data_IF_396609231442
#
_entry.id   IF_396609231442
#
_cell.length_a   1.000
_cell.length_b   1.000
_cell.length_c   1.000
_cell.angle_alpha   90.00
_cell.angle_beta   90.00
_cell.angle_gamma   90.00
#
_symmetry.space_group_name_H-M   'P 1'
#
loop_
_entity.id
_entity.type
_entity.pdbx_description
1 polymer ?
#
# COMPACT_ATOMS: atom_id res chain seq x y z
N UNK A 1 3.75 -63.63 -16.06
CA UNK A 1 3.36 -62.81 -14.49
C UNK A 1 4.06 -61.88 -13.92
N UNK A 2 5.82 -61.95 -14.77
CA UNK A 2 6.62 -61.12 -14.37
C UNK A 2 6.49 -59.61 -15.05
N UNK A 3 6.67 -59.63 -16.59
CA UNK A 3 6.37 -58.75 -17.20
C UNK A 3 5.18 -57.99 -16.92
N UNK A 4 4.72 -58.48 -16.07
CA UNK A 4 2.76 -57.78 -15.64
C UNK A 4 3.80 -56.83 -14.41
N UNK A 5 4.06 -57.37 -13.69
CA UNK A 5 4.81 -57.05 -12.20
C UNK A 5 5.78 -55.60 -12.52
N UNK A 6 6.83 -55.85 -13.59
CA UNK A 6 7.56 -55.06 -14.33
C UNK A 6 7.15 -53.49 -14.91
N UNK A 7 5.75 -53.80 -15.84
CA UNK A 7 5.42 -53.24 -16.20
C UNK A 7 4.32 -52.47 -15.43
N UNK A 8 3.45 -52.40 -14.60
CA UNK A 8 2.97 -51.97 -13.04
C UNK A 8 3.88 -51.19 -12.04
N UNK A 9 4.93 -51.86 -11.95
CA UNK A 9 5.81 -50.77 -11.42
C UNK A 9 7.09 -49.57 -12.16
N UNK A 10 6.94 -49.85 -13.23
CA UNK A 10 7.29 -48.80 -14.32
C UNK A 10 6.10 -47.82 -14.89
N UNK A 11 5.03 -48.02 -14.30
CA UNK A 11 4.23 -46.86 -14.76
C UNK A 11 3.92 -46.31 -13.41
N UNK A 12 3.78 -46.74 -12.30
CA UNK A 12 3.46 -46.40 -11.00
C UNK A 12 5.20 -45.43 -10.46
N UNK A 13 6.25 -45.85 -11.07
CA UNK A 13 7.13 -44.98 -11.14
C UNK A 13 7.45 -43.63 -11.98
N UNK A 14 6.68 -43.76 -12.86
CA UNK A 14 6.74 -42.22 -14.13
C UNK A 14 5.53 -41.42 -13.27
N UNK A 15 4.01 -42.14 -12.87
CA UNK A 15 3.42 -41.09 -12.08
C UNK A 15 3.58 -40.40 -11.16
N UNK A 16 4.30 -40.72 -10.09
CA UNK A 16 4.78 -40.38 -8.77
C UNK A 16 5.40 -38.90 -8.85
N UNK A 17 6.38 -38.75 -9.92
CA UNK A 17 6.86 -37.62 -10.25
C UNK A 17 6.22 -36.50 -10.39
N UNK A 18 4.88 -36.82 -11.54
CA UNK A 18 3.88 -36.10 -12.71
C UNK A 18 2.92 -35.94 -11.23
N UNK A 19 2.52 -36.64 -10.29
CA UNK A 19 1.54 -36.34 -9.10
C UNK A 19 2.16 -35.01 -8.51
N UNK A 20 3.45 -35.61 -8.04
CA UNK A 20 4.29 -34.41 -7.16
C UNK A 20 4.52 -32.82 -7.66
N UNK A 21 5.19 -32.98 -8.71
CA UNK A 21 5.48 -31.72 -9.85
C UNK A 21 3.50 -31.05 -9.81
N UNK A 22 2.54 -31.70 -9.97
CA UNK A 22 1.22 -31.62 -9.91
C UNK A 22 0.95 -30.37 -8.49
N UNK A 23 0.87 -31.38 -7.29
CA UNK A 23 0.53 -31.01 -6.37
C UNK A 23 1.29 -29.61 -5.43
N UNK A 24 3.18 -29.73 -6.16
CA UNK A 24 3.63 -28.80 -5.93
C UNK A 24 3.27 -27.65 -6.65
N UNK A 25 2.79 -27.41 -7.89
CA UNK A 25 2.08 -25.88 -8.66
C UNK A 25 0.83 -25.83 -7.82
N UNK A 26 0.09 -27.09 -7.46
CA UNK A 26 -1.24 -26.42 -6.66
C UNK A 26 -1.05 -26.12 -5.50
N UNK A 27 0.03 -25.97 -4.61
CA UNK A 27 0.50 -25.60 -3.27
C UNK A 27 1.50 -24.32 -4.01
N UNK A 28 1.73 -24.10 -4.46
CA UNK A 28 2.83 -22.75 -4.82
C UNK A 28 1.39 -21.59 -5.51
N UNK A 29 0.92 -21.88 -6.09
CA UNK A 29 -0.35 -21.15 -6.57
C UNK A 29 -1.69 -21.03 -5.17
N UNK A 30 -1.99 -22.44 -4.36
CA UNK A 30 -2.68 -21.58 -3.34
C UNK A 30 -1.90 -20.80 -1.87
N UNK A 31 -1.00 -21.07 -2.46
CA UNK A 31 0.31 -19.83 -1.17
C UNK A 31 0.01 -18.42 -1.37
N UNK A 32 0.07 -18.59 -3.40
CA UNK A 32 0.10 -16.99 -3.83
C UNK A 32 -1.19 -16.50 -3.77
N UNK A 33 -1.95 -17.37 -3.58
CA UNK A 33 -3.74 -17.08 -3.41
C UNK A 33 -3.67 -16.25 -2.26
N UNK A 34 -3.47 -16.88 -1.59
CA UNK A 34 -3.45 -16.87 0.11
C UNK A 34 -2.73 -15.37 0.95
N UNK A 35 -1.11 -15.47 0.06
CA UNK A 35 -0.45 -13.74 0.33
C UNK A 35 -0.99 -12.90 -0.47
N UNK A 36 -1.67 -13.00 -1.39
CA UNK A 36 -2.52 -11.92 -2.21
C UNK A 36 -3.37 -11.48 -0.89
N UNK A 37 -4.32 -12.45 -0.85
CA UNK A 37 -5.55 -11.65 -0.31
C UNK A 37 -5.30 -11.16 1.20
N UNK A 38 -3.99 -12.01 1.42
CA UNK A 38 -3.56 -10.94 3.24
C UNK A 38 -2.79 -9.79 2.64
N UNK A 39 -2.58 -9.01 1.49
CA UNK A 39 -2.02 -8.22 0.95
C UNK A 39 -3.46 -7.58 0.98
N UNK A 40 -4.38 -7.86 0.24
CA UNK A 40 -5.79 -6.85 -0.20
C UNK A 40 -6.42 -6.48 1.32
N UNK A 41 -6.32 -7.58 2.37
CA UNK A 41 -6.60 -7.64 3.64
C UNK A 41 -5.97 -6.68 4.44
N UNK A 42 -4.37 -6.60 4.64
CA UNK A 42 -3.76 -5.54 5.16
C UNK A 42 -4.11 -3.81 4.86
N UNK A 43 -4.26 -3.70 3.35
CA UNK A 43 -3.99 -2.50 2.87
C UNK A 43 -5.48 -2.11 2.97
N UNK A 44 -6.64 -3.10 3.00
CA UNK A 44 -8.02 -1.82 3.58
C UNK A 44 -8.21 -2.22 5.01
N UNK A 45 -7.29 -2.60 5.71
CA UNK A 45 -7.31 -1.87 7.14
C UNK A 45 -6.05 -1.05 7.85
N UNK A 46 -5.25 -0.61 6.08
CA UNK A 46 -4.37 0.81 6.44
C UNK A 46 -5.39 1.65 6.03
N UNK A 47 -6.30 1.34 4.84
CA UNK A 47 -6.94 2.53 4.39
C UNK A 47 -7.94 3.35 4.83
N UNK A 48 -9.06 1.62 6.20
CA UNK A 48 -9.68 2.43 7.30
C UNK A 48 -9.10 3.08 8.40
N UNK A 49 -7.43 2.48 8.71
CA UNK A 49 -6.99 3.38 9.85
C UNK A 49 -6.52 4.84 9.53
N UNK A 50 -6.21 5.21 8.15
CA UNK A 50 -5.66 6.52 7.58
C UNK A 50 -7.11 7.29 7.61
N UNK A 51 -7.88 6.36 7.01
CA UNK A 51 -9.60 7.58 6.91
C UNK A 51 -10.02 7.86 8.59
N UNK A 52 -9.58 7.13 9.07
CA UNK A 52 -9.77 7.38 10.79
C UNK A 52 -8.98 8.22 10.80
N UNK A 53 -8.02 8.28 11.37
CA UNK A 53 -6.90 9.18 11.32
C UNK A 53 -7.13 10.77 10.76
N UNK A 54 -6.98 10.67 9.49
CA UNK A 54 -7.74 11.99 8.71
C UNK A 54 -9.02 12.64 9.29
N UNK A 55 -9.65 11.61 9.50
CA UNK A 55 -11.32 12.63 10.22
C UNK A 55 -10.99 13.12 11.54
N UNK A 56 -9.62 12.62 12.46
CA UNK A 56 -9.31 13.09 13.63
C UNK A 56 -9.00 14.89 13.09
N UNK A 57 -7.37 14.70 12.41
CA UNK A 57 -6.67 15.19 12.29
C UNK A 57 -6.85 16.82 11.45
N UNK A 58 -8.15 16.33 10.41
CA UNK A 58 -8.83 16.86 9.56
C UNK A 58 -9.89 17.50 9.71
N UNK A 59 -10.94 17.92 10.19
CA UNK A 59 -12.60 17.76 10.98
C UNK A 59 -13.29 18.40 10.24
N UNK A 60 -12.79 19.14 8.44
CA UNK A 60 -13.88 19.30 7.50
C UNK A 60 -13.40 20.19 6.86
N UNK A 61 -13.20 19.76 5.30
CA UNK A 61 -12.68 20.53 4.03
C UNK A 61 -11.44 19.41 3.45
N UNK A 62 -11.42 18.33 3.73
CA UNK A 62 -10.06 18.16 3.21
C UNK A 62 -10.60 17.03 1.77
N UNK A 63 -9.87 16.89 0.86
CA UNK A 63 -9.79 16.03 0.31
C UNK A 63 -8.72 15.15 -0.50
N UNK A 64 -9.21 13.81 -0.58
CA UNK A 64 -7.26 13.26 -1.27
C UNK A 64 -7.81 12.53 -2.11
N UNK A 65 -7.01 12.28 -3.42
CA UNK A 65 -7.25 11.46 -4.33
C UNK A 65 -5.93 10.80 -4.73
N UNK A 66 -6.24 8.79 -4.89
CA UNK A 66 -5.38 8.37 -5.27
C UNK A 66 -5.41 8.19 -6.63
N UNK A 67 -3.65 8.35 -7.28
CA UNK A 67 -3.60 8.02 -8.82
C UNK A 67 -2.74 6.51 -8.56
N UNK A 68 -2.49 5.65 -9.54
CA UNK A 68 -1.94 4.60 -10.05
C UNK A 68 -1.55 4.99 -10.63
N UNK A 69 0.09 5.39 -10.80
CA UNK A 69 0.96 5.22 -12.03
C UNK A 69 1.00 3.57 -12.57
N UNK A 70 0.70 3.38 -13.21
CA UNK A 70 1.48 2.36 -14.53
C UNK A 70 3.28 2.17 -14.68
N UNK A 71 3.52 1.53 -13.95
CA UNK A 71 4.94 0.99 -13.94
C UNK A 71 4.54 -0.44 -15.05
N UNK A 72 5.27 -0.73 -15.68
CA UNK A 72 5.29 -1.95 -16.68
C UNK A 72 5.04 -3.46 -16.10
N UNK A 73 4.23 -3.90 -15.83
CA UNK A 73 4.05 -5.51 -15.24
C UNK A 73 4.79 -6.65 -16.36
N UNK A 74 5.91 -6.55 -15.58
CA UNK A 74 6.96 -7.54 -15.86
C UNK A 74 6.28 -8.77 -15.98
N UNK A 75 5.90 -9.37 -16.88
CA UNK A 75 5.48 -10.68 -16.99
C UNK A 75 6.12 -11.40 -16.34
N UNK A 76 6.98 -11.88 -15.96
CA UNK A 76 7.70 -12.81 -15.40
C UNK A 76 7.86 -12.82 -13.76
N UNK A 77 7.49 -12.00 -12.98
CA UNK A 77 7.93 -12.03 -11.99
C UNK A 77 9.02 -11.92 -10.84
N UNK A 78 9.63 -11.40 -11.65
CA UNK A 78 11.28 -12.27 -10.43
C UNK A 78 11.47 -10.65 -9.88
N UNK A 79 11.15 -10.60 -8.49
CA UNK A 79 11.32 -9.29 -7.38
C UNK A 79 12.55 -9.28 -7.47
N UNK A 80 13.24 -9.31 -7.60
CA UNK A 80 14.49 -9.19 -7.76
C UNK A 80 15.23 -7.27 -7.84
N UNK A 81 14.03 -6.39 -8.58
CA UNK A 81 14.80 -5.03 -8.61
C UNK A 81 13.53 -4.28 -8.02
N UNK A 82 13.30 -3.12 -6.72
CA UNK A 82 13.03 -2.50 -6.39
C UNK A 82 12.31 -1.06 -7.46
N UNK A 83 10.86 -0.64 -7.52
CA UNK A 83 10.76 0.29 -8.71
C UNK A 83 11.43 1.06 -8.50
N UNK A 84 11.93 1.34 -9.86
CA UNK A 84 13.07 2.93 -9.50
C UNK A 84 12.24 4.20 -9.64
N UNK A 85 10.78 3.73 -9.84
CA UNK A 85 9.66 5.05 -9.57
C UNK A 85 8.45 4.94 -8.76
N UNK A 86 8.12 5.54 -8.31
CA UNK A 86 6.40 5.36 -7.23
C UNK A 86 5.62 5.15 -8.11
N UNK A 87 4.46 4.12 -7.54
CA UNK A 87 3.75 3.25 -8.63
C UNK A 87 2.29 4.12 -8.27
N UNK A 88 2.60 4.66 -6.70
CA UNK A 88 1.19 5.34 -6.32
C UNK A 88 1.94 6.61 -6.06
N UNK A 89 0.82 8.06 -6.63
CA UNK A 89 0.50 9.26 -6.28
C UNK A 89 -1.09 9.25 -5.12
N UNK A 90 -0.71 9.97 -4.46
CA UNK A 90 -1.71 10.35 -3.37
C UNK A 90 -1.51 11.80 -3.08
N UNK A 91 -2.48 12.69 -3.67
CA UNK A 91 -2.84 14.05 -3.55
C UNK A 91 -3.88 14.23 -2.26
N UNK A 92 -3.60 15.24 -1.46
CA UNK A 92 -4.65 15.83 -0.65
C UNK A 92 -4.59 17.28 -0.67
N UNK A 93 -5.73 17.60 -0.23
CA UNK A 93 -6.17 19.42 -0.11
C UNK A 93 -6.71 19.47 0.51
N UNK A 94 -6.36 20.90 1.34
CA UNK A 94 -7.43 21.66 2.37
C UNK A 94 -8.46 22.42 1.51
N UNK A 95 -9.76 22.40 1.74
CA UNK A 95 -10.89 23.27 0.50
C UNK A 95 -11.06 24.03 1.39
N UNK A 96 -11.13 25.12 0.43
CA UNK A 96 -11.64 26.63 0.98
C UNK A 96 -13.32 26.22 1.54
N UNK A 97 -13.54 26.87 2.43
CA UNK A 97 -15.19 26.65 3.22
C UNK A 97 -16.04 27.14 2.14
N UNK A 98 -15.51 28.47 1.94
CA UNK A 98 -16.33 29.62 1.05
C UNK A 98 -16.61 29.36 -0.76
N UNK A 99 -15.13 28.46 -0.99
CA UNK A 99 -15.63 28.27 -2.83
C UNK A 99 -15.08 26.91 -3.15
N UNK A 100 -14.82 25.85 -2.31
CA UNK A 100 -15.06 24.99 -2.46
C UNK A 100 -13.61 24.19 -3.34
N UNK A 101 -12.55 25.25 -3.02
CA UNK A 101 -11.39 25.15 -3.94
C UNK A 101 -10.14 24.80 -3.03
N UNK A 102 -9.57 23.84 -3.62
CA UNK A 102 -7.64 23.80 -2.75
C UNK A 102 -7.57 25.31 -2.77
N UNK A 103 -7.22 25.14 -1.45
CA UNK A 103 -6.26 26.29 -0.68
C UNK A 103 -4.69 25.77 -0.68
N UNK A 104 -4.50 24.98 -0.39
CA UNK A 104 -3.39 23.91 -0.28
C UNK A 104 -3.75 22.83 -0.57
N UNK A 105 -2.59 22.30 -1.33
CA UNK A 105 -2.27 20.89 -1.92
C UNK A 105 -1.13 20.53 -1.73
N UNK A 106 -1.06 18.69 -1.19
CA UNK A 106 0.04 18.28 -1.15
C UNK A 106 0.63 16.93 -2.24
N UNK A 107 1.24 16.50 -2.62
CA UNK A 107 1.59 15.05 -3.10
C UNK A 107 2.98 14.37 -2.73
N UNK A 108 2.59 13.27 -2.26
CA UNK A 108 3.54 12.19 -1.98
C UNK A 108 3.67 11.04 -3.29
N UNK A 109 4.50 10.50 -3.35
CA UNK A 109 4.65 9.30 -4.22
C UNK A 109 5.18 8.28 -3.30
N UNK A 110 5.07 7.49 -4.07
CA UNK A 110 5.18 5.84 -3.01
C UNK A 110 4.83 4.67 -3.25
N UNK A 111 5.35 3.29 -3.40
CA UNK A 111 5.62 2.08 -3.71
C UNK A 111 4.37 1.28 -3.93
N UNK A 112 3.53 1.55 -2.55
CA UNK A 112 2.30 1.46 -2.74
C UNK A 112 1.13 2.41 -1.87
N UNK A 113 -0.16 1.80 -1.82
CA UNK A 113 -1.44 2.66 -1.29
C UNK A 113 -0.93 2.92 0.34
N UNK A 114 -0.76 1.93 0.71
CA UNK A 114 -0.43 1.69 1.95
C UNK A 114 0.61 3.39 2.60
N UNK A 115 1.55 2.69 1.93
CA UNK A 115 3.03 3.68 2.69
C UNK A 115 2.72 5.23 2.05
N UNK A 116 1.46 5.75 0.76
CA UNK A 116 0.85 6.79 0.40
C UNK A 116 0.25 7.38 1.75
N UNK A 117 -0.74 6.72 2.34
CA UNK A 117 -1.34 6.76 3.04
C UNK A 117 -0.79 7.17 4.64
N UNK A 118 0.00 6.38 4.91
CA UNK A 118 1.03 6.28 6.34
C UNK A 118 1.66 7.94 5.83
N UNK A 119 2.80 8.16 4.76
CA UNK A 119 2.87 9.32 4.75
C UNK A 119 2.12 10.43 4.72
N UNK A 120 1.10 10.38 4.11
CA UNK A 120 -0.10 11.63 4.27
C UNK A 120 -0.30 11.67 5.66
N UNK A 121 -0.34 10.78 6.68
CA UNK A 121 -1.02 10.95 8.07
C UNK A 121 0.04 11.51 8.48
N UNK A 122 1.37 10.94 8.29
CA UNK A 122 2.70 11.64 8.97
C UNK A 122 2.85 12.82 8.88
N UNK A 123 2.43 13.18 7.25
CA UNK A 123 2.97 14.89 7.21
C UNK A 123 2.01 15.36 7.84
N UNK A 124 0.48 15.57 8.44
CA UNK A 124 -0.89 15.85 8.58
C UNK A 124 -0.59 15.71 10.03
N UNK A 125 0.33 15.02 10.68
CA UNK A 125 0.69 15.20 11.91
C UNK A 125 1.75 16.09 12.27
N UNK A 126 2.39 16.16 11.44
CA UNK A 126 3.74 17.38 11.35
C UNK A 126 3.37 18.86 11.58
N UNK A 127 2.14 18.90 10.92
CA UNK A 127 1.47 20.28 10.54
C UNK A 127 1.00 20.77 11.74
N UNK A 128 0.20 19.27 12.57
CA UNK A 128 -0.70 19.92 14.19
C UNK A 128 0.33 19.93 15.01
N UNK A 129 1.46 19.49 15.02
CA UNK A 129 2.37 19.63 15.75
C UNK A 129 3.08 20.70 16.22
N UNK A 130 3.08 21.31 14.46
CA UNK A 130 3.89 22.73 14.42
C UNK A 130 2.80 24.07 14.55
N UNK A 131 1.68 23.98 14.42
CA UNK A 131 0.55 24.71 14.92
C UNK A 131 0.34 24.66 15.93
N UNK A 132 0.54 23.40 17.17
CA UNK A 132 0.67 23.84 18.70
C UNK A 132 1.70 24.22 19.14
N UNK A 133 3.03 24.34 18.42
CA UNK A 133 4.08 24.82 18.68
C UNK A 133 4.04 26.63 18.58
N UNK A 134 3.57 26.68 17.69
CA UNK A 134 3.05 28.62 16.86
C UNK A 134 2.00 28.77 18.59
N UNK A 135 0.98 28.61 18.44
CA UNK A 135 -0.52 28.74 19.23
C UNK A 135 0.31 28.82 21.27
N UNK A 136 1.31 27.70 20.88
CA UNK A 136 2.18 27.78 22.76
C UNK A 136 3.09 29.17 22.23
N UNK A 137 3.60 29.41 21.79
CA UNK A 137 4.50 30.02 21.04
C UNK A 137 3.75 32.04 21.23
N UNK A 138 2.63 31.88 20.94
CA UNK A 138 1.26 33.07 20.92
C UNK A 138 1.32 33.04 22.40
N UNK A 139 0.73 32.33 23.26
CA UNK A 139 0.42 31.94 24.56
C UNK A 139 1.32 32.75 25.07
N UNK A 140 2.95 32.08 25.15
CA UNK A 140 4.07 32.60 25.68
C UNK A 140 4.77 34.24 25.41
N UNK A 141 3.81 34.67 24.22
CA UNK A 141 4.00 35.92 24.13
C UNK A 141 5.45 35.49 23.57
N UNK A 142 5.92 34.75 22.85
CA UNK A 142 7.44 34.96 22.13
C UNK A 142 6.94 34.35 20.58
N UNK A 143 5.87 36.16 20.11
CA UNK A 143 5.89 35.87 18.56
C UNK A 143 7.01 35.78 17.88
N UNK A 144 7.21 35.03 16.95
CA UNK A 144 8.23 34.82 15.99
C UNK A 144 8.28 36.15 15.13
N UNK A 145 9.26 36.46 15.21
CA UNK A 145 9.51 38.00 14.64
C UNK A 145 8.73 37.80 13.44
N UNK A 146 8.41 38.53 12.49
CA UNK A 146 7.39 38.81 11.02
C UNK A 146 8.65 38.56 10.07
N UNK A 147 9.14 38.20 9.51
CA UNK A 147 9.93 38.17 8.09
C UNK A 147 9.74 39.14 7.32
#
# INVERSE_FOLDING_TARGET
PLLLIVAGACAGALLLPVTRVAVTRVRRAARARRAARRRLRADATVERRARAMMSELCPYGWHAQITLLEGAIDPDGIESRPPARPRVALDWAELSAETGRPVVMRRVWAGSIGAALEAMVADRRTDETLEQIEQGADADGARWPDL
#
